data_IF_002009968835
#
_entry.id   IF_002009968835
#
_cell.length_a   1.000
_cell.length_b   1.000
_cell.length_c   1.000
_cell.angle_alpha   90.00
_cell.angle_beta   90.00
_cell.angle_gamma   90.00
#
_symmetry.space_group_name_H-M   'P 1'
#
loop_
_entity.id
_entity.type
_entity.pdbx_description
1 polymer ?
#
# COMPACT_ATOMS: atom_id res chain seq x y z
N UNK A 1 2.64 -5.41 16.86
CA UNK A 1 1.70 -6.61 16.75
C UNK A 1 0.53 -6.38 15.76
N UNK A 2 0.34 -7.28 14.75
CA UNK A 2 -0.36 -6.97 13.87
C UNK A 2 -1.74 -7.40 15.26
N UNK A 3 -2.93 -6.59 14.30
CA UNK A 3 -4.36 -6.46 15.59
C UNK A 3 -4.84 -7.37 14.29
N UNK A 4 -5.63 -8.41 14.94
CA UNK A 4 -6.57 -9.07 14.03
C UNK A 4 -7.99 -8.22 13.06
N UNK A 5 -7.76 -7.15 13.96
CA UNK A 5 -8.52 -6.53 12.64
C UNK A 5 -8.17 -5.34 11.53
N UNK A 6 -6.88 -5.65 11.11
CA UNK A 6 -5.72 -5.04 9.89
C UNK A 6 -6.62 -5.66 8.76
N UNK A 7 -6.26 -4.24 8.15
CA UNK A 7 -6.90 -5.43 6.59
C UNK A 7 -5.96 -4.70 5.85
N UNK A 8 -5.97 -6.11 4.94
CA UNK A 8 -4.54 -6.05 4.00
C UNK A 8 -5.23 -6.02 2.33
N UNK A 9 -4.10 -4.70 1.71
CA UNK A 9 -4.37 -4.39 0.39
C UNK A 9 -3.61 -5.58 -0.21
N UNK A 10 -3.62 -5.88 -1.65
CA UNK A 10 -2.81 -6.18 -2.27
C UNK A 10 -2.57 -5.15 -3.34
N UNK A 11 -1.32 -4.51 -4.05
CA UNK A 11 -1.42 -3.97 -5.13
C UNK A 11 -0.30 -4.29 -5.91
N UNK A 12 -1.01 -4.41 -7.41
CA UNK A 12 0.16 -4.70 -8.56
C UNK A 12 0.96 -2.95 -8.72
N UNK A 13 2.15 -2.74 -8.74
CA UNK A 13 2.98 -1.90 -8.88
C UNK A 13 3.99 -1.83 -9.94
N UNK A 14 4.56 -0.87 -10.43
CA UNK A 14 5.67 -1.08 -11.10
C UNK A 14 7.09 -0.99 -10.30
N UNK A 15 8.03 -2.25 -10.33
CA UNK A 15 8.69 -2.32 -9.96
C UNK A 15 9.67 -1.46 -9.38
N UNK A 16 9.93 -0.18 -9.97
CA UNK A 16 11.23 0.74 -9.87
C UNK A 16 10.61 1.73 -8.77
N UNK A 17 9.19 1.68 -8.49
CA UNK A 17 8.27 3.12 -8.08
C UNK A 17 7.79 1.92 -6.65
N UNK A 18 8.34 0.92 -6.33
CA UNK A 18 8.35 0.22 -4.61
C UNK A 18 8.93 1.18 -4.26
N UNK A 19 10.02 1.75 -4.14
CA UNK A 19 11.02 2.12 -2.79
C UNK A 19 10.39 3.62 -2.96
N UNK A 20 9.75 4.10 -3.47
CA UNK A 20 8.79 5.57 -3.67
C UNK A 20 8.26 5.14 -2.93
N UNK A 21 6.98 4.15 -3.27
CA UNK A 21 5.33 4.09 -2.73
C UNK A 21 6.26 4.08 -1.22
N UNK A 22 7.01 3.04 -0.76
CA UNK A 22 7.64 2.89 0.31
C UNK A 22 7.45 4.06 1.48
N UNK A 23 8.61 4.65 1.08
CA UNK A 23 9.28 6.29 1.54
C UNK A 23 7.77 6.99 1.58
N UNK A 24 7.09 7.39 0.67
CA UNK A 24 5.73 8.11 1.34
C UNK A 24 4.88 7.70 1.72
N UNK A 25 4.74 6.27 1.91
CA UNK A 25 3.80 5.70 3.59
C UNK A 25 5.17 5.90 4.73
N UNK A 26 5.94 5.99 4.77
CA UNK A 26 6.50 6.39 5.49
C UNK A 26 7.17 7.50 6.58
N UNK A 27 6.59 8.73 5.28
CA UNK A 27 6.63 9.82 5.33
C UNK A 27 5.24 10.48 6.16
N UNK A 28 4.21 9.52 5.98
CA UNK A 28 2.80 9.85 6.83
C UNK A 28 2.81 9.28 7.98
N UNK A 29 3.74 9.32 8.44
CA UNK A 29 3.77 8.20 10.05
C UNK A 29 3.25 7.03 9.93
N UNK A 30 3.60 5.81 9.17
CA UNK A 30 3.43 5.11 8.54
C UNK A 30 1.74 4.36 8.77
N UNK A 31 1.12 4.92 7.75
CA UNK A 31 -0.56 4.73 7.81
C UNK A 31 -0.91 3.26 7.35
N UNK A 32 0.52 2.72 6.62
CA UNK A 32 0.45 1.64 6.91
C UNK A 32 1.40 0.76 6.15
N UNK A 33 1.57 -0.58 6.87
CA UNK A 33 2.85 -1.33 6.88
C UNK A 33 2.86 -1.66 5.29
N UNK A 34 4.10 -1.48 4.54
CA UNK A 34 4.24 -1.58 3.33
C UNK A 34 5.39 -2.84 3.34
N UNK A 35 5.07 -4.21 2.66
CA UNK A 35 5.62 -5.16 2.10
C UNK A 35 5.38 -6.07 0.86
N UNK A 36 6.60 -6.20 0.47
CA UNK A 36 6.74 -6.80 -1.12
C UNK A 36 6.48 -8.45 -0.64
N UNK A 37 5.18 -8.96 -1.39
CA UNK A 37 4.67 -9.92 -1.52
C UNK A 37 5.34 -11.05 -2.32
N UNK A 38 5.50 -10.48 -3.70
CA UNK A 38 6.21 -11.20 -5.17
C UNK A 38 6.77 -10.00 -5.51
N UNK A 39 7.70 -10.08 -5.42
CA UNK A 39 9.41 -9.00 -6.01
C UNK A 39 9.13 -9.50 -7.59
N UNK A 40 9.21 -10.46 -7.86
CA UNK A 40 9.03 -10.52 -9.37
C UNK A 40 7.74 -9.96 -10.46
N UNK A 41 6.76 -10.16 -9.12
CA UNK A 41 5.22 -9.19 -9.91
C UNK A 41 5.23 -8.50 -9.69
N UNK A 42 6.04 -7.49 -8.78
CA UNK A 42 5.77 -6.67 -8.08
C UNK A 42 4.73 -6.25 -7.53
N UNK A 43 3.95 -6.96 -6.65
CA UNK A 43 3.20 -6.75 -5.47
C UNK A 43 3.50 -6.39 -4.29
N UNK A 44 2.59 -5.46 -3.95
CA UNK A 44 3.28 -5.06 -2.37
C UNK A 44 1.87 -5.58 -1.39
N UNK A 45 1.97 -5.18 -0.94
CA UNK A 45 0.94 -5.92 0.70
C UNK A 45 1.14 -4.62 1.45
N UNK A 46 -0.58 -4.25 1.82
CA UNK A 46 -0.37 -2.74 2.75
C UNK A 46 -1.55 -3.53 3.68
N UNK A 47 -0.85 -3.00 5.21
CA UNK A 47 -1.45 -3.91 6.54
C UNK A 47 -1.90 -2.34 6.96
N UNK A 48 -3.31 -2.10 7.13
CA UNK A 48 -4.09 -0.63 7.33
C UNK A 48 -4.37 -1.11 8.35
N UNK A 49 -4.47 -0.47 9.80
CA UNK A 49 -5.40 0.05 10.59
C UNK A 49 -6.62 0.42 10.39
N UNK A 50 -7.94 0.11 11.15
CA UNK A 50 -9.08 0.64 10.60
C UNK A 50 -9.55 1.82 10.71
N UNK A 51 -8.22 2.66 11.72
CA UNK A 51 -8.45 4.06 11.85
C UNK A 51 -8.08 4.51 10.75
N UNK A 52 -7.21 4.24 9.79
CA UNK A 52 -6.42 4.92 8.48
C UNK A 52 -6.97 4.50 7.44
N UNK A 53 -7.82 3.45 7.39
CA UNK A 53 -8.33 3.16 6.18
C UNK A 53 -8.29 3.95 5.74
N UNK A 54 -9.27 4.87 5.58
CA UNK A 54 -9.78 6.55 4.50
C UNK A 54 -8.88 7.20 4.45
N UNK A 55 -7.79 7.98 5.04
CA UNK A 55 -6.34 8.39 4.92
C UNK A 55 -5.75 7.37 4.07
N UNK A 56 -5.42 6.26 4.27
CA UNK A 56 -4.60 5.42 2.95
C UNK A 56 -5.31 5.20 2.43
N UNK A 57 -6.86 5.00 1.79
CA UNK A 57 -7.33 5.19 0.49
C UNK A 57 -6.93 6.52 -0.33
N UNK A 58 -7.42 7.58 0.60
CA UNK A 58 -7.35 8.51 0.06
C UNK A 58 -5.61 8.44 -1.15
N UNK A 59 -4.34 8.53 -0.28
CA UNK A 59 -3.40 8.42 -0.50
C UNK A 59 -2.85 7.31 -1.31
N UNK A 60 -3.59 6.48 -1.70
CA UNK A 60 -3.19 5.17 -2.64
C UNK A 60 -4.09 5.93 -3.69
N UNK A 61 -5.45 6.32 -3.48
CA UNK A 61 -5.83 7.38 -4.49
C UNK A 61 -4.82 8.17 -5.43
N UNK A 62 -4.38 9.22 -4.26
CA UNK A 62 -3.16 9.66 -5.30
C UNK A 62 -1.74 9.90 -5.78
N UNK A 63 -1.51 8.22 -5.70
CA UNK A 63 -0.42 7.76 -5.92
C UNK A 63 -0.85 7.17 -7.06
N UNK A 64 -2.27 6.71 -7.18
CA UNK A 64 -2.99 6.47 -8.73
C UNK A 64 -2.65 7.24 -10.03
N UNK A 65 -3.29 8.65 -9.63
CA UNK A 65 -2.78 9.50 -10.54
C UNK A 65 -1.09 9.59 -10.78
N UNK A 66 -0.41 9.85 -10.51
CA UNK A 66 0.63 9.46 -10.56
C UNK A 66 1.61 8.14 -11.43
N UNK A 67 1.16 7.16 -10.74
CA UNK A 67 1.59 5.97 -10.72
C UNK A 67 0.50 4.89 -11.18
N UNK A 68 1.46 3.81 -12.27
CA UNK A 68 0.34 2.86 -12.64
C UNK A 68 0.02 1.79 -11.08
N UNK A 69 -0.61 2.12 -10.85
CA UNK A 69 -1.37 0.86 -9.34
C UNK A 69 -2.30 0.28 -9.61
N UNK A 70 -2.83 -0.56 -9.81
CA UNK A 70 -4.10 -1.65 -9.73
C UNK A 70 -4.32 -2.31 -8.40
N UNK A 71 -5.20 -2.62 -8.27
CA UNK A 71 -5.80 -3.11 -6.85
C UNK A 71 -6.09 -4.34 -7.07
N UNK A 72 -5.51 -5.32 -6.53
CA UNK A 72 -5.80 -6.84 -6.68
C UNK A 72 -6.87 -7.15 -5.64
N UNK A 73 -6.73 -6.74 -4.06
CA UNK A 73 -7.58 -7.28 -2.93
C UNK A 73 -7.62 -5.98 -2.53
N UNK A 74 -8.62 -5.70 -1.56
CA UNK A 74 -9.69 -6.00 -2.21
C UNK A 74 -10.63 -5.65 -3.67
N UNK A 75 -10.78 -6.32 -3.87
CA UNK A 75 -11.42 -6.34 -5.63
C UNK A 75 -12.11 -5.47 -5.52
#
# INVERSE_FOLDING_TARGET
MVHADSIQWLLEVEKRDIAYIVSIFEAYDNLAIVRTVHSEQSIIELIISPDYLEDTRQLVNALSDELCIKTIEPA
#
